data_IF_727603701771
#
_entry.id   IF_727603701771
#
_cell.length_a   1.000
_cell.length_b   1.000
_cell.length_c   1.000
_cell.angle_alpha   90.00
_cell.angle_beta   90.00
_cell.angle_gamma   90.00
#
_symmetry.space_group_name_H-M   'P 1'
#
loop_
_entity.id
_entity.type
_entity.pdbx_description
1 polymer ?
#
# COMPACT_ATOMS: atom_id res chain seq x y z
N UNK A 1 10.43 123.88 -110.66
CA UNK A 1 9.77 124.45 -109.16
C UNK A 1 10.00 123.92 -108.81
N UNK A 2 9.87 124.09 -107.42
CA UNK A 2 10.51 123.45 -106.01
C UNK A 2 11.03 122.93 -106.02
N UNK A 3 12.53 122.26 -105.38
CA UNK A 3 12.93 123.59 -104.10
C UNK A 3 12.29 122.51 -103.17
N UNK A 4 13.41 122.31 -102.41
CA UNK A 4 13.85 121.48 -100.95
C UNK A 4 14.85 120.78 -100.54
N UNK A 5 16.29 122.05 -100.51
CA UNK A 5 17.31 121.37 -99.60
C UNK A 5 17.13 121.93 -97.84
N UNK A 6 17.88 120.53 -97.48
CA UNK A 6 18.57 120.82 -96.03
C UNK A 6 17.89 120.67 -94.37
N UNK A 7 18.41 119.80 -93.95
CA UNK A 7 19.06 120.38 -92.70
C UNK A 7 19.46 118.45 -92.46
N UNK A 8 21.06 118.67 -92.42
CA UNK A 8 22.41 118.87 -91.33
C UNK A 8 22.46 118.47 -90.05
N UNK A 9 23.23 117.56 -90.21
CA UNK A 9 23.24 117.35 -88.16
C UNK A 9 23.20 116.92 -87.46
N UNK A 10 22.80 116.02 -86.67
CA UNK A 10 22.22 115.57 -85.65
C UNK A 10 22.96 114.14 -85.15
N UNK A 11 24.08 113.77 -84.25
CA UNK A 11 24.21 113.10 -83.26
C UNK A 11 24.49 112.17 -84.01
N UNK A 12 25.78 112.08 -84.45
CA UNK A 12 27.52 111.08 -83.76
C UNK A 12 27.20 110.60 -82.32
N UNK A 13 26.40 110.84 -81.50
CA UNK A 13 26.53 110.51 -80.31
C UNK A 13 25.98 109.25 -79.84
N UNK A 14 26.84 108.02 -79.01
CA UNK A 14 26.34 106.84 -78.48
C UNK A 14 26.69 105.75 -79.08
N UNK A 15 27.30 105.74 -79.92
CA UNK A 15 27.66 104.25 -80.86
C UNK A 15 28.56 103.88 -79.88
N UNK A 16 29.20 104.26 -78.70
CA UNK A 16 30.23 103.67 -77.87
C UNK A 16 29.36 103.11 -76.21
N UNK A 17 28.28 103.48 -76.28
CA UNK A 17 27.42 102.55 -75.28
C UNK A 17 27.00 101.43 -75.91
N UNK A 18 26.24 101.15 -76.43
CA UNK A 18 25.91 99.78 -76.96
C UNK A 18 27.06 98.45 -76.50
N UNK A 19 28.53 99.08 -77.51
CA UNK A 19 29.27 98.24 -77.73
C UNK A 19 30.00 97.85 -76.02
N UNK A 20 29.52 98.84 -75.08
CA UNK A 20 29.95 98.64 -73.47
C UNK A 20 28.62 97.62 -72.95
N UNK A 21 27.61 97.46 -72.82
CA UNK A 21 26.40 96.90 -72.75
C UNK A 21 26.45 95.36 -72.94
N UNK A 22 26.79 94.65 -74.79
CA UNK A 22 26.95 93.73 -74.92
C UNK A 22 27.95 92.91 -74.35
N UNK A 23 29.40 93.62 -74.13
CA UNK A 23 30.39 92.98 -73.59
C UNK A 23 29.96 92.84 -72.03
N UNK A 24 29.37 93.20 -71.06
CA UNK A 24 28.71 93.43 -69.57
C UNK A 24 27.53 91.81 -70.11
N UNK A 25 26.97 92.01 -70.95
CA UNK A 25 25.93 90.70 -71.13
C UNK A 25 26.65 89.70 -71.47
N UNK A 26 27.43 89.89 -72.12
CA UNK A 26 28.20 88.29 -72.53
C UNK A 26 29.30 88.23 -71.29
N UNK A 27 29.43 88.61 -70.44
CA UNK A 27 30.16 88.47 -68.95
C UNK A 27 28.93 87.82 -68.17
N UNK A 28 27.72 88.28 -68.71
CA UNK A 28 27.06 87.90 -67.11
C UNK A 28 26.12 86.72 -67.54
N UNK A 29 26.40 86.51 -69.12
CA UNK A 29 26.25 85.20 -69.74
C UNK A 29 27.04 83.94 -69.40
N UNK A 30 28.76 84.16 -69.71
CA UNK A 30 29.74 83.30 -69.23
C UNK A 30 29.66 82.89 -67.57
N UNK A 31 29.65 83.99 -66.70
CA UNK A 31 29.58 83.94 -65.20
C UNK A 31 27.90 82.49 -64.91
N UNK A 32 26.87 83.20 -65.32
CA UNK A 32 25.23 82.17 -65.31
C UNK A 32 25.98 80.91 -65.76
N UNK A 33 26.50 80.81 -67.09
CA UNK A 33 27.01 79.61 -67.85
C UNK A 33 27.87 78.85 -66.92
N UNK A 34 29.08 79.25 -65.86
CA UNK A 34 29.87 78.66 -64.89
C UNK A 34 29.01 78.15 -63.70
N UNK A 35 28.44 79.48 -63.46
CA UNK A 35 27.24 78.46 -62.28
C UNK A 35 26.16 77.88 -62.71
N UNK A 36 25.63 77.36 -63.37
CA UNK A 36 24.85 76.48 -64.19
C UNK A 36 25.98 75.00 -64.08
N UNK A 37 26.83 75.14 -64.65
CA UNK A 37 28.02 74.06 -64.95
C UNK A 37 28.47 74.08 -63.50
N UNK A 38 28.71 74.05 -62.48
CA UNK A 38 29.03 74.22 -60.89
C UNK A 38 27.49 73.44 -60.13
N UNK A 39 26.39 73.65 -60.25
CA UNK A 39 25.25 73.69 -59.98
C UNK A 39 25.06 72.07 -60.70
N UNK A 40 25.19 71.84 -61.66
CA UNK A 40 25.52 70.41 -62.38
C UNK A 40 25.99 69.38 -61.74
N UNK A 41 27.34 69.94 -61.81
CA UNK A 41 28.48 69.27 -60.88
C UNK A 41 27.57 68.62 -59.33
N UNK A 42 27.26 69.76 -58.81
CA UNK A 42 27.19 69.34 -57.12
C UNK A 42 25.43 68.28 -57.12
N UNK A 43 24.59 68.66 -57.76
CA UNK A 43 23.58 67.81 -58.76
C UNK A 43 23.93 66.21 -58.42
N UNK A 44 25.02 66.36 -59.68
CA UNK A 44 25.44 64.92 -60.27
C UNK A 44 26.34 64.11 -58.95
N UNK A 45 27.44 64.95 -58.39
CA UNK A 45 28.06 64.57 -57.03
C UNK A 45 26.38 64.07 -56.03
N UNK A 46 25.34 64.47 -55.89
CA UNK A 46 24.51 64.61 -54.81
C UNK A 46 23.61 63.00 -55.08
N UNK A 47 23.20 62.99 -56.84
CA UNK A 47 23.04 61.70 -57.45
C UNK A 47 23.74 60.45 -57.15
N UNK A 48 25.19 60.62 -57.43
CA UNK A 48 25.98 59.35 -57.43
C UNK A 48 25.43 58.90 -55.74
N UNK A 49 26.37 60.07 -54.57
CA UNK A 49 26.18 59.42 -52.88
C UNK A 49 25.18 59.08 -52.86
N UNK A 50 23.42 59.11 -53.47
CA UNK A 50 22.22 59.03 -52.49
C UNK A 50 22.12 57.21 -53.44
N UNK A 51 22.41 56.98 -54.85
CA UNK A 51 22.87 55.67 -55.26
C UNK A 51 23.97 55.49 -54.66
N UNK A 52 24.73 55.03 -54.15
CA UNK A 52 25.83 54.60 -53.21
C UNK A 52 24.95 53.88 -51.97
N UNK A 53 24.11 55.04 -51.26
CA UNK A 53 23.70 54.78 -49.90
C UNK A 53 22.77 54.13 -50.34
N UNK A 54 21.54 54.15 -51.34
CA UNK A 54 20.52 53.17 -51.75
C UNK A 54 21.38 51.65 -51.67
N UNK A 55 22.29 51.43 -52.39
CA UNK A 55 22.93 50.53 -52.36
C UNK A 55 23.05 49.53 -51.03
N UNK A 56 23.59 50.30 -50.98
CA UNK A 56 24.26 49.56 -48.81
C UNK A 56 22.64 49.38 -48.13
N UNK A 57 21.87 50.66 -48.13
CA UNK A 57 20.51 50.14 -47.64
C UNK A 57 19.84 48.61 -48.01
N UNK A 58 19.91 48.53 -49.79
CA UNK A 58 19.32 47.19 -50.16
C UNK A 58 20.53 45.97 -50.04
N UNK A 59 21.56 46.34 -49.70
CA UNK A 59 22.47 44.87 -48.80
C UNK A 59 21.94 44.65 -47.35
N UNK A 60 22.12 45.87 -46.71
CA UNK A 60 21.68 45.56 -45.42
C UNK A 60 19.86 44.77 -44.78
N UNK A 61 19.20 45.42 -46.02
CA UNK A 61 17.52 44.62 -45.74
C UNK A 61 17.72 43.39 -46.27
N UNK A 62 19.17 43.27 -47.31
CA UNK A 62 19.11 41.70 -47.73
C UNK A 62 18.96 40.48 -46.73
N UNK A 63 20.59 40.86 -45.99
CA UNK A 63 20.79 40.83 -44.79
C UNK A 63 19.97 40.71 -43.32
N UNK A 64 19.07 41.54 -43.24
CA UNK A 64 17.74 41.58 -42.22
C UNK A 64 17.14 40.55 -42.60
N UNK A 65 16.85 40.70 -43.83
CA UNK A 65 15.27 39.39 -44.50
C UNK A 65 15.91 38.09 -44.43
N UNK A 66 17.39 37.72 -44.33
CA UNK A 66 17.88 36.49 -44.70
C UNK A 66 18.10 35.75 -42.63
N UNK A 67 17.98 36.80 -41.81
CA UNK A 67 18.38 37.06 -40.86
C UNK A 67 16.99 36.46 -40.02
N UNK A 68 16.03 37.00 -40.24
CA UNK A 68 14.36 36.73 -40.28
C UNK A 68 14.15 35.32 -40.60
N UNK A 69 14.49 35.28 -41.77
CA UNK A 69 14.10 33.71 -42.57
C UNK A 69 14.80 32.68 -41.37
N UNK A 70 15.82 32.71 -41.49
CA UNK A 70 16.31 31.96 -40.36
C UNK A 70 15.65 32.01 -38.92
N UNK A 71 16.13 32.99 -38.20
CA UNK A 71 14.69 32.77 -36.72
C UNK A 71 13.91 32.61 -36.93
N UNK A 72 12.66 32.00 -38.29
CA UNK A 72 11.30 31.84 -38.49
C UNK A 72 11.56 30.34 -38.50
N UNK A 73 12.52 30.03 -38.85
CA UNK A 73 13.01 28.62 -38.89
C UNK A 73 13.07 27.97 -37.25
N UNK A 74 13.83 28.60 -36.68
CA UNK A 74 14.58 28.18 -35.11
C UNK A 74 13.10 28.31 -34.37
N UNK A 75 12.04 28.99 -34.77
CA UNK A 75 10.89 29.32 -33.98
C UNK A 75 10.21 28.21 -34.24
N UNK A 76 10.00 27.98 -35.58
CA UNK A 76 8.76 26.70 -35.79
C UNK A 76 9.60 24.96 -34.96
N UNK A 77 11.06 25.27 -35.04
CA UNK A 77 11.62 24.04 -34.51
C UNK A 77 11.43 23.77 -33.01
N UNK A 78 11.24 25.09 -32.25
CA UNK A 78 10.97 25.10 -31.15
C UNK A 78 9.45 25.02 -30.46
N UNK A 79 8.69 25.40 -31.56
CA UNK A 79 7.32 24.98 -30.89
C UNK A 79 6.88 23.75 -31.31
N UNK A 80 7.81 23.10 -32.00
CA UNK A 80 7.74 21.35 -32.68
C UNK A 80 8.07 20.67 -31.47
N UNK A 81 9.20 21.02 -30.59
CA UNK A 81 9.97 20.83 -29.28
C UNK A 81 8.97 21.23 -27.68
N UNK A 82 8.24 22.09 -28.22
CA UNK A 82 7.07 22.32 -27.06
C UNK A 82 5.96 21.35 -27.33
N UNK A 83 5.73 21.19 -28.48
CA UNK A 83 4.12 20.52 -28.63
C UNK A 83 4.81 18.99 -27.96
N UNK A 84 6.20 18.04 -28.43
CA UNK A 84 6.22 17.10 -27.93
C UNK A 84 6.24 16.92 -26.31
N UNK A 85 7.04 18.05 -25.81
CA UNK A 85 6.86 18.71 -24.28
C UNK A 85 5.42 18.11 -23.96
N UNK A 86 4.62 19.33 -24.26
CA UNK A 86 3.61 19.04 -23.74
C UNK A 86 2.65 17.20 -23.64
N UNK A 87 2.54 17.24 -25.00
CA UNK A 87 2.02 15.49 -25.06
C UNK A 87 2.61 14.86 -23.88
N UNK A 88 3.90 15.11 -23.53
CA UNK A 88 4.71 13.95 -22.81
C UNK A 88 4.13 14.32 -21.01
N UNK A 89 4.26 15.59 -20.94
CA UNK A 89 3.13 15.97 -19.54
C UNK A 89 2.12 15.23 -19.57
N UNK A 90 1.02 15.29 -20.56
CA UNK A 90 -0.43 15.11 -20.48
C UNK A 90 -0.61 13.44 -20.01
N UNK A 91 0.24 12.66 -20.84
CA UNK A 91 0.41 11.47 -20.57
C UNK A 91 1.32 11.18 -19.16
N UNK A 92 2.41 11.84 -18.97
CA UNK A 92 2.74 11.64 -17.21
C UNK A 92 1.46 12.30 -16.36
N UNK A 93 0.57 12.91 -16.56
CA UNK A 93 -1.02 13.69 -15.89
C UNK A 93 -1.96 12.26 -15.67
N UNK A 94 -1.87 11.62 -16.53
CA UNK A 94 -2.72 10.26 -16.93
C UNK A 94 -2.18 9.25 -16.18
N UNK A 95 -1.08 8.96 -15.87
CA UNK A 95 -0.40 7.79 -15.31
C UNK A 95 -0.58 8.39 -13.76
N UNK A 96 0.03 9.37 -13.33
CA UNK A 96 -0.28 10.27 -11.95
C UNK A 96 -1.40 9.49 -11.55
N UNK A 97 -2.26 10.54 -12.33
CA UNK A 97 -4.18 9.92 -11.93
C UNK A 97 -4.56 8.79 -11.76
N UNK A 98 -3.96 7.67 -12.70
CA UNK A 98 -3.93 6.29 -12.76
C UNK A 98 -3.31 5.81 -11.31
N UNK A 99 -2.58 6.50 -10.85
CA UNK A 99 -1.47 5.94 -9.81
C UNK A 99 -1.95 6.05 -8.20
N UNK A 100 -2.35 7.32 -8.52
CA UNK A 100 -3.29 8.13 -6.92
C UNK A 100 -4.53 7.21 -6.63
N UNK A 101 -5.32 6.78 -7.63
CA UNK A 101 -6.20 5.92 -7.50
C UNK A 101 -6.42 4.10 -7.13
N UNK A 102 -4.67 3.85 -7.57
CA UNK A 102 -4.52 2.69 -7.25
C UNK A 102 -4.03 3.08 -5.71
N UNK A 103 -3.17 3.89 -5.23
CA UNK A 103 -2.53 4.18 -3.49
C UNK A 103 -4.32 4.01 -2.74
N UNK A 104 -5.21 4.87 -3.54
CA UNK A 104 -6.65 5.09 -2.55
C UNK A 104 -7.01 4.03 -2.03
N UNK A 105 -7.17 3.09 -3.47
CA UNK A 105 -7.59 1.78 -3.14
C UNK A 105 -6.84 0.44 -2.21
N UNK A 106 -5.60 0.93 -2.28
CA UNK A 106 -4.69 -0.14 -1.67
C UNK A 106 -5.01 0.32 -0.25
N UNK A 107 -4.87 1.33 0.10
CA UNK A 107 -5.27 2.17 1.49
C UNK A 107 -6.41 1.56 2.48
N UNK A 108 -7.57 1.91 1.15
CA UNK A 108 -9.11 1.33 1.75
C UNK A 108 -8.36 -0.63 2.11
N UNK A 109 -7.83 -1.38 1.32
CA UNK A 109 -7.90 -2.58 1.62
C UNK A 109 -7.34 -2.71 3.02
N UNK A 110 -5.94 -2.05 3.22
CA UNK A 110 -4.73 -1.97 4.21
C UNK A 110 -5.83 -1.68 5.64
N UNK A 111 -6.98 -0.70 5.31
CA UNK A 111 -7.96 -0.44 6.41
C UNK A 111 -8.57 -1.43 7.21
N UNK A 112 -9.20 -2.23 5.99
CA UNK A 112 -10.36 -3.44 6.34
C UNK A 112 -9.35 -4.58 7.02
N UNK A 113 -7.87 -5.03 6.37
CA UNK A 113 -7.37 -5.80 6.47
C UNK A 113 -7.05 -5.73 8.23
N UNK A 114 -6.80 -4.22 8.83
CA UNK A 114 -6.06 -3.85 10.19
C UNK A 114 -7.64 -3.88 11.28
N UNK A 115 -8.99 -3.66 10.42
CA UNK A 115 -10.14 -4.56 11.26
C UNK A 115 -10.59 -5.49 11.30
N UNK A 116 -9.66 -6.43 10.34
CA UNK A 116 -10.36 -8.05 10.65
C UNK A 116 -9.13 -8.21 11.66
N UNK A 117 -7.72 -8.07 11.73
CA UNK A 117 -6.94 -8.00 12.37
C UNK A 117 -7.27 -7.89 14.25
N UNK A 118 -8.08 -6.61 14.15
CA UNK A 118 -8.27 -6.15 15.55
C UNK A 118 -9.28 -7.04 16.24
N UNK A 119 -10.55 -7.17 15.68
CA UNK A 119 -11.44 -8.40 15.41
C UNK A 119 -10.72 -9.53 16.28
N UNK A 120 -9.77 -10.18 15.50
CA UNK A 120 -9.36 -11.53 15.42
C UNK A 120 -8.24 -11.47 16.76
N UNK A 121 -7.73 -10.33 16.73
CA UNK A 121 -7.04 -10.39 18.53
C UNK A 121 -7.95 -9.99 19.77
N UNK A 122 -9.13 -9.55 19.81
CA UNK A 122 -10.13 -9.38 20.67
C UNK A 122 -10.41 -10.94 21.10
N UNK A 123 -10.88 -11.36 20.26
CA UNK A 123 -11.69 -13.28 20.08
C UNK A 123 -10.20 -13.85 20.43
N UNK A 124 -9.22 -13.82 20.35
CA UNK A 124 -7.85 -14.37 20.66
C UNK A 124 -7.96 -14.21 22.52
N UNK A 125 -7.65 -13.24 22.71
CA UNK A 125 -7.97 -12.32 24.17
C UNK A 125 -9.02 -13.08 25.23
N UNK A 126 -10.27 -13.29 24.47
CA UNK A 126 -11.13 -13.92 24.83
C UNK A 126 -11.25 -15.28 25.56
N UNK A 127 -11.10 -15.94 24.24
CA UNK A 127 -10.44 -17.48 24.04
C UNK A 127 -9.30 -18.14 25.33
N UNK A 128 -8.30 -16.98 25.69
CA UNK A 128 -7.10 -17.13 26.00
C UNK A 128 -7.34 -16.77 27.85
N UNK A 129 -8.71 -16.13 27.55
CA UNK A 129 -8.96 -15.70 29.70
C UNK A 129 -9.52 -16.87 29.81
N UNK A 130 -10.91 -17.60 28.60
CA UNK A 130 -11.73 -18.81 29.25
C UNK A 130 -10.48 -20.11 29.24
N UNK A 131 -9.96 -20.21 28.53
CA UNK A 131 -8.59 -21.12 28.86
C UNK A 131 -7.94 -21.14 29.76
N UNK A 132 -7.75 -20.03 30.41
CA UNK A 132 -7.23 -19.51 31.86
C UNK A 132 -7.95 -20.48 32.95
N UNK A 133 -9.35 -19.80 33.08
CA UNK A 133 -10.37 -20.59 33.86
C UNK A 133 -10.52 -21.71 33.67
N UNK A 134 -10.71 -21.99 32.77
CA UNK A 134 -11.14 -23.87 32.24
C UNK A 134 -9.51 -24.08 33.13
N UNK A 135 -8.54 -24.12 32.85
CA UNK A 135 -7.45 -24.65 33.61
C UNK A 135 -7.72 -24.36 35.36
N UNK A 136 -7.86 -23.45 35.76
CA UNK A 136 -8.02 -23.60 37.01
C UNK A 136 -9.18 -24.90 37.38
N UNK A 137 -10.24 -24.46 36.87
CA UNK A 137 -11.44 -25.42 37.20
C UNK A 137 -10.93 -26.92 37.62
N UNK A 138 -10.19 -27.23 36.04
CA UNK A 138 -9.70 -28.70 36.30
C UNK A 138 -8.59 -28.81 37.26
N UNK A 139 -7.74 -27.80 37.76
CA UNK A 139 -7.21 -28.22 38.87
C UNK A 139 -7.88 -28.49 40.19
N UNK A 140 -9.23 -27.63 40.71
CA UNK A 140 -9.99 -27.64 41.60
C UNK A 140 -10.68 -28.93 41.27
N UNK A 141 -10.82 -29.38 40.46
CA UNK A 141 -11.77 -30.38 40.04
C UNK A 141 -10.65 -32.24 40.56
N UNK A 142 -9.54 -31.70 39.65
CA UNK A 142 -8.46 -33.12 40.31
C UNK A 142 -8.69 -33.31 41.83
N UNK A 143 -8.16 -32.03 42.86
CA UNK A 143 -8.17 -31.71 44.05
C UNK A 143 -9.16 -32.13 44.78
N UNK A 144 -10.90 -31.92 44.48
CA UNK A 144 -11.91 -32.59 44.82
C UNK A 144 -11.58 -34.21 44.51
N UNK A 145 -11.31 -34.92 43.49
CA UNK A 145 -10.82 -36.59 43.04
C UNK A 145 -9.70 -37.42 44.26
N UNK A 146 -8.99 -36.38 44.33
CA UNK A 146 -7.98 -36.91 45.56
C UNK A 146 -8.55 -37.33 46.61
N UNK A 147 -9.35 -36.00 46.94
CA UNK A 147 -10.11 -36.11 48.44
C UNK A 147 -10.89 -36.82 48.45
N UNK A 148 -11.90 -37.36 47.55
CA UNK A 148 -12.75 -38.00 47.33
C UNK A 148 -12.08 -39.66 47.27
N UNK A 149 -11.00 -40.00 46.83
CA UNK A 149 -10.25 -40.97 46.91
C UNK A 149 -9.56 -41.49 47.43
N UNK A 150 -9.21 -40.54 48.77
CA UNK A 150 -8.78 -40.37 50.15
C UNK A 150 -9.52 -41.21 51.29
N UNK A 151 -10.92 -40.25 51.06
CA UNK A 151 -12.12 -41.10 51.97
C UNK A 151 -12.42 -42.17 51.30
N UNK A 152 -12.21 -42.80 50.25
CA UNK A 152 -12.63 -44.33 49.51
C UNK A 152 -11.69 -45.14 50.55
N UNK A 153 -10.80 -44.53 49.96
CA UNK A 153 -9.84 -46.02 51.02
C UNK A 153 -9.92 -45.58 52.34
N UNK A 154 -9.87 -44.47 53.14
CA UNK A 154 -10.13 -45.04 54.67
C UNK A 154 -11.81 -45.64 54.66
N UNK A 155 -13.06 -45.36 54.40
CA UNK A 155 -13.96 -46.30 54.39
C UNK A 155 -13.55 -47.76 54.40
N UNK A 156 -12.79 -47.89 53.26
CA UNK A 156 -12.46 -49.53 52.87
C UNK A 156 -11.87 -50.22 53.87
N UNK A 157 -10.62 -49.30 54.55
CA UNK A 157 -9.96 -49.71 55.53
C UNK A 157 -11.28 -49.88 56.99
N UNK A 158 -11.77 -49.16 57.08
CA UNK A 158 -12.88 -49.43 57.98
C UNK A 158 -13.71 -50.44 58.08
N UNK A 159 -13.82 -50.45 56.55
CA UNK A 159 -14.95 -51.96 56.22
C UNK A 159 -14.15 -53.14 56.44
N UNK A 160 -13.49 -53.19 56.07
CA UNK A 160 -12.06 -54.31 56.68
C UNK A 160 -12.00 -54.64 58.46
N UNK A 161 -11.83 -53.61 59.03
CA UNK A 161 -11.93 -53.68 60.33
C UNK A 161 -13.07 -54.02 61.02
N UNK A 162 -14.30 -53.55 60.47
CA UNK A 162 -15.45 -53.88 60.97
C UNK A 162 -16.32 -55.47 60.41
N UNK A 163 -15.48 -55.57 59.24
CA UNK A 163 -15.85 -57.78 58.57
C UNK A 163 -14.61 -58.71 59.73
N UNK A 164 -13.49 -57.90 60.34
CA UNK A 164 -12.74 -58.88 61.06
C UNK A 164 -13.25 -59.00 62.05
N UNK A 165 -13.91 -57.61 63.33
CA UNK A 165 -14.80 -57.76 64.30
C UNK A 165 -15.65 -58.74 64.55
N UNK A 166 -16.59 -58.54 62.90
CA UNK A 166 -17.96 -59.77 62.70
C UNK A 166 -17.50 -61.11 62.54
N UNK A 167 -16.32 -61.54 62.22
CA UNK A 167 -15.96 -62.60 62.26
C UNK A 167 -15.21 -63.59 63.63
N UNK A 168 -14.81 -62.56 64.31
CA UNK A 168 -14.64 -62.83 65.54
C UNK A 168 -15.65 -63.03 67.03
N UNK A 169 -16.77 -61.98 66.48
CA UNK A 169 -17.86 -62.58 67.54
C UNK A 169 -18.62 -63.67 66.81
N UNK A 170 -18.88 -63.98 65.94
CA UNK A 170 -19.22 -65.33 65.12
C UNK A 170 -18.93 -66.50 65.74
N UNK A 171 -17.10 -66.35 65.59
CA UNK A 171 -16.35 -67.40 66.41
C UNK A 171 -16.59 -67.22 67.95
N UNK A 172 -16.90 -66.57 68.58
CA UNK A 172 -17.15 -66.42 70.01
C UNK A 172 -18.39 -66.99 70.65
N UNK A 173 -19.41 -66.83 69.91
CA UNK A 173 -20.76 -66.91 69.54
C UNK A 173 -20.69 -68.96 69.54
N UNK A 174 -19.91 -68.62 68.48
CA UNK A 174 -19.48 -70.47 68.22
C UNK A 174 -19.58 -71.44 69.42
N UNK A 175 -18.45 -70.84 69.84
CA UNK A 175 -17.66 -71.30 71.12
C UNK A 175 -18.79 -70.95 72.40
N UNK A 176 -19.57 -70.10 72.88
CA UNK A 176 -20.57 -70.07 74.29
C UNK A 176 -21.72 -71.08 73.51
N UNK A 177 -21.80 -70.93 72.25
CA UNK A 177 -23.08 -72.06 71.56
C UNK A 177 -22.31 -73.97 72.04
N UNK A 178 -21.53 -73.96 71.98
CA UNK A 178 -20.59 -75.75 72.34
C UNK A 178 -20.60 -75.52 73.66
N UNK A 179 -20.41 -74.76 74.40
CA UNK A 179 -20.01 -74.76 75.75
C UNK A 179 -21.67 -74.87 76.66
N UNK A 180 -22.55 -74.19 75.93
CA UNK A 180 -23.99 -74.53 76.38
C UNK A 180 -24.76 -76.17 76.11
N UNK A 181 -24.08 -76.48 75.09
CA UNK A 181 -24.73 -77.71 74.56
C UNK A 181 -23.62 -78.64 75.79
N UNK A 182 -22.07 -78.62 75.96
CA UNK A 182 -21.52 -79.48 76.62
C UNK A 182 -22.17 -79.53 78.54
N UNK A 183 -22.78 -78.36 78.74
CA UNK A 183 -23.03 -78.31 80.19
C UNK A 183 -24.44 -79.15 79.81
N UNK A 184 -25.22 -78.80 78.88
CA UNK A 184 -26.32 -79.63 78.97
C UNK A 184 -26.34 -80.91 78.63
N UNK A 185 -24.80 -81.17 78.26
CA UNK A 185 -24.80 -83.30 78.11
C UNK A 185 -24.29 -83.39 79.57
N UNK A 186 -23.53 -82.96 80.29
CA UNK A 186 -23.27 -83.23 81.67
C UNK A 186 -24.05 -83.02 82.67
N UNK A 187 -25.12 -81.98 82.89
CA UNK A 187 -26.23 -82.21 83.53
C UNK A 187 -27.11 -83.00 83.00
N UNK A 188 -27.45 -84.08 82.34
CA UNK A 188 -28.42 -85.02 81.43
C UNK A 188 -27.99 -86.52 81.56
N UNK A 189 -26.62 -86.62 82.34
CA UNK A 189 -25.80 -88.15 81.89
C UNK A 189 -26.40 -89.14 83.03
N UNK A 190 -27.07 -88.37 84.27
CA UNK A 190 -27.54 -89.45 85.55
C UNK A 190 -28.93 -89.43 84.70
N UNK A 191 -28.85 -90.80 84.06
CA UNK A 191 -30.14 -91.62 83.73
C UNK A 191 -30.12 -92.01 82.23
N UNK A 192 -29.84 -93.27 81.90
CA UNK A 192 -30.36 -93.99 80.97
C UNK A 192 -30.61 -94.22 79.63
N UNK A 193 -30.06 -95.26 79.08
CA UNK A 193 -30.12 -96.29 78.06
C UNK A 193 -30.59 -95.94 76.73
N UNK A 194 -29.66 -96.45 75.63
CA UNK A 194 -30.16 -97.47 74.71
C UNK A 194 -31.29 -96.97 74.15
N UNK A 195 -30.68 -98.16 72.39
CA UNK A 195 -30.89 -97.61 71.28
C UNK A 195 -32.32 -98.18 70.70
N UNK A 196 -32.66 -97.36 69.70
CA UNK A 196 -32.78 -97.49 68.16
C UNK A 196 -32.65 -96.58 66.77
N UNK A 197 -32.66 -97.82 65.60
CA UNK A 197 -31.60 -97.31 64.42
C UNK A 197 -32.51 -97.32 63.19
N UNK A 198 -32.06 -96.48 62.38
CA UNK A 198 -32.06 -96.49 60.88
C UNK A 198 -33.24 -95.94 60.29
N UNK A 199 -33.40 -94.90 59.63
CA UNK A 199 -33.09 -95.22 58.06
C UNK A 199 -33.52 -93.80 57.25
N UNK A 200 -31.93 -94.27 56.27
CA UNK A 200 -32.30 -93.08 54.94
C UNK A 200 -33.27 -92.05 54.59
N UNK A 201 -32.93 -91.21 54.18
CA UNK A 201 -32.93 -90.22 52.68
C UNK A 201 -32.12 -89.14 52.56
N UNK A 202 -31.19 -88.86 52.43
CA UNK A 202 -30.56 -88.59 50.72
C UNK A 202 -31.80 -87.65 50.13
N UNK A 203 -31.01 -86.48 48.96
CA UNK A 203 -31.45 -85.56 48.27
C UNK A 203 -31.92 -84.10 48.94
N UNK A 204 -31.31 -83.12 48.61
CA UNK A 204 -30.58 -82.44 47.29
C UNK A 204 -29.73 -81.56 47.76
N UNK A 205 -28.20 -81.12 47.00
CA UNK A 205 -27.87 -80.11 46.11
C UNK A 205 -28.80 -79.35 45.46
N UNK A 206 -28.47 -77.79 46.18
CA UNK A 206 -28.77 -76.60 45.10
C UNK A 206 -27.40 -75.70 45.26
N UNK A 207 -26.96 -76.12 43.92
CA UNK A 207 -26.17 -74.85 43.63
C UNK A 207 -27.38 -73.75 42.99
N UNK A 208 -26.97 -72.14 43.03
CA UNK A 208 -26.86 -72.02 41.29
C UNK A 208 -25.81 -71.46 40.97
N UNK A 209 -25.10 -72.08 39.84
CA UNK A 209 -24.49 -70.93 39.20
C UNK A 209 -24.97 -70.08 38.46
N UNK A 210 -24.90 -68.84 38.51
CA UNK A 210 -25.28 -67.87 37.29
C UNK A 210 -23.88 -67.40 37.08
N UNK A 211 -22.85 -67.71 36.05
CA UNK A 211 -22.03 -67.07 34.86
C UNK A 211 -21.63 -65.74 34.86
N UNK A 212 -20.53 -65.09 35.28
CA UNK A 212 -19.68 -63.98 34.78
C UNK A 212 -19.72 -64.32 33.55
N UNK A 213 -20.53 -63.35 32.22
CA UNK A 213 -20.54 -63.46 31.36
C UNK A 213 -20.91 -62.08 30.27
N UNK A 214 -20.16 -60.96 30.19
CA UNK A 214 -20.89 -60.28 29.07
C UNK A 214 -20.02 -58.83 28.94
N UNK A 215 -18.94 -58.67 27.86
CA UNK A 215 -18.74 -58.21 27.23
C UNK A 215 -19.22 -56.70 26.97
N UNK A 216 -18.58 -55.57 26.31
CA UNK A 216 -18.28 -54.32 26.20
C UNK A 216 -19.32 -54.23 24.89
N UNK A 217 -20.37 -53.42 24.66
CA UNK A 217 -21.12 -53.23 23.90
C UNK A 217 -20.90 -51.70 23.78
N UNK A 218 -20.35 -51.15 23.02
CA UNK A 218 -20.50 -49.64 22.69
C UNK A 218 -21.60 -49.67 21.58
N UNK A 219 -22.89 -48.33 22.63
CA UNK A 219 -23.41 -47.63 21.37
C UNK A 219 -23.42 -45.94 21.82
N UNK A 220 -23.24 -45.68 20.25
CA UNK A 220 -23.40 -44.30 20.35
C UNK A 220 -24.79 -43.83 20.93
N UNK A 221 -25.09 -42.62 21.28
CA UNK A 221 -25.97 -42.13 21.51
C UNK A 221 -25.46 -40.27 20.60
N UNK A 222 -26.24 -40.62 19.62
CA UNK A 222 -26.01 -38.60 18.60
C UNK A 222 -27.63 -38.38 18.31
N UNK A 223 -27.86 -37.23 18.48
CA UNK A 223 -29.21 -36.32 18.10
C UNK A 223 -29.96 -36.36 18.71
N UNK A 224 -30.75 -35.18 19.38
CA UNK A 224 -32.00 -34.20 18.52
C UNK A 224 -32.74 -34.44 19.80
N UNK A 225 -33.22 -33.28 20.45
CA UNK A 225 -34.23 -33.24 20.70
C UNK A 225 -34.59 -31.78 20.54
N UNK A 226 -35.58 -30.87 20.52
CA UNK A 226 -35.80 -29.09 19.74
C UNK A 226 -37.58 -28.94 20.51
N UNK A 227 -37.52 -27.83 21.06
CA UNK A 227 -38.81 -26.87 21.41
C UNK A 227 -38.86 -27.17 22.97
N UNK A 228 -39.14 -25.41 23.05
CA UNK A 228 -40.04 -24.82 23.36
C UNK A 228 -40.22 -23.80 22.77
N UNK A 229 -41.11 -22.74 22.30
CA UNK A 229 -40.97 -21.37 22.17
C UNK A 229 -42.25 -20.80 22.87
N UNK A 230 -42.14 -19.47 23.31
CA UNK A 230 -43.94 -18.81 23.09
C UNK A 230 -43.42 -17.25 23.15
N UNK A 231 -44.55 -16.86 22.02
CA UNK A 231 -44.28 -15.13 21.96
C UNK A 231 -45.62 -14.48 22.52
N UNK A 232 -45.13 -13.32 22.70
CA UNK A 232 -46.18 -12.60 22.92
C UNK A 232 -45.70 -10.80 22.19
N UNK A 233 -46.61 -10.35 21.53
CA UNK A 233 -46.80 -8.78 21.04
C UNK A 233 -47.80 -8.46 22.48
N UNK A 234 -48.25 -7.04 22.34
CA UNK A 234 -49.39 -6.62 21.84
C UNK A 234 -49.12 -5.07 21.05
N UNK A 235 -49.94 -4.96 20.04
CA UNK A 235 -50.16 -3.64 19.98
C UNK A 235 -50.93 -2.79 20.40
N UNK A 236 -51.44 -1.35 20.61
CA UNK A 236 -51.48 -0.04 19.38
C UNK A 236 -51.82 1.03 20.39
N UNK A 237 -51.35 2.49 18.93
CA UNK A 237 -51.77 3.58 19.22
C UNK A 237 -50.79 4.77 19.90
N UNK A 238 -50.49 5.82 18.95
CA UNK A 238 -51.26 7.03 19.09
C UNK A 238 -51.04 8.08 20.18
N UNK A 239 -50.70 9.50 19.75
CA UNK A 239 -50.07 10.15 18.13
C UNK A 239 -49.18 11.63 18.76
N UNK A 240 -48.67 12.26 17.39
CA UNK A 240 -48.48 13.20 17.79
C UNK A 240 -46.81 14.14 18.62
N UNK A 241 -45.95 14.93 17.53
CA UNK A 241 -46.27 15.48 16.64
C UNK A 241 -45.05 16.06 16.23
N UNK A 242 -44.72 17.20 15.25
CA UNK A 242 -42.92 17.35 14.56
C UNK A 242 -43.08 18.21 15.14
N UNK A 243 -41.49 18.55 14.62
CA UNK A 243 -40.47 20.31 14.24
C UNK A 243 -39.48 19.55 13.53
N UNK A 244 -39.00 20.53 12.42
CA UNK A 244 -37.78 20.64 11.77
C UNK A 244 -36.99 21.83 12.07
N UNK A 245 -35.64 21.22 12.55
CA UNK A 245 -34.29 21.99 13.02
C UNK A 245 -33.02 21.17 12.37
N UNK A 246 -32.86 21.62 11.17
CA UNK A 246 -31.34 22.47 10.48
C UNK A 246 -31.08 23.23 11.24
N UNK A 247 -30.21 24.35 12.02
CA UNK A 247 -28.69 24.44 10.88
C UNK A 247 -27.37 24.00 11.67
N UNK A 248 -26.44 23.76 10.92
CA UNK A 248 -25.34 24.33 10.40
C UNK A 248 -24.12 24.38 11.69
N UNK A 249 -22.74 24.09 10.68
CA UNK A 249 -21.73 24.97 11.58
C UNK A 249 -20.85 24.73 12.80
N UNK A 250 -19.36 23.99 11.75
CA UNK A 250 -18.02 24.00 12.17
C UNK A 250 -17.26 23.74 14.04
N UNK A 251 -16.24 23.21 13.59
CA UNK A 251 -14.89 23.33 14.51
C UNK A 251 -14.64 22.73 15.41
N UNK A 252 -13.65 22.38 16.11
CA UNK A 252 -12.31 22.63 16.07
C UNK A 252 -11.27 21.66 16.45
N UNK A 253 -10.21 21.79 15.92
CA UNK A 253 -8.74 21.48 16.24
C UNK A 253 -8.35 19.83 17.59
N UNK A 254 -7.81 19.64 16.84
CA UNK A 254 -5.99 19.38 17.60
C UNK A 254 -6.24 18.73 18.79
N UNK A 255 -5.26 18.37 19.22
CA UNK A 255 -3.67 17.81 19.31
C UNK A 255 -2.90 17.43 20.15
N UNK A 256 -1.50 16.59 19.65
CA UNK A 256 -0.67 16.03 20.70
C UNK A 256 -0.78 14.74 20.85
N UNK A 257 0.04 14.18 21.02
CA UNK A 257 1.63 13.84 21.61
C UNK A 257 2.61 12.84 21.33
N UNK A 258 3.73 12.82 20.75
CA UNK A 258 4.88 12.18 21.44
C UNK A 258 5.21 10.59 21.51
N UNK A 259 5.59 10.36 21.07
CA UNK A 259 6.53 9.07 21.10
C UNK A 259 7.15 8.63 22.46
N UNK A 260 7.59 7.36 22.99
CA UNK A 260 9.02 7.16 23.37
C UNK A 260 9.44 5.69 22.41
N UNK A 261 10.91 6.20 22.39
CA UNK A 261 11.75 5.10 21.87
C UNK A 261 12.25 3.83 22.60
N UNK A 262 12.79 2.49 21.56
CA UNK A 262 13.75 1.56 22.90
C UNK A 262 13.25 0.41 23.59
N UNK A 263 13.03 -0.64 22.77
CA UNK A 263 14.33 -1.63 22.38
C UNK A 263 14.15 -2.97 22.40
N UNK A 264 14.77 -3.53 21.51
CA UNK A 264 15.05 -4.47 21.29
C UNK A 264 14.93 -5.85 21.85
N UNK A 265 14.52 -7.21 21.59
CA UNK A 265 15.48 -7.95 21.31
C UNK A 265 14.49 -9.70 21.15
N UNK A 266 14.86 -10.40 20.02
CA UNK A 266 14.48 -11.98 19.79
C UNK A 266 13.43 -12.00 19.91
N UNK A 267 12.48 -12.85 19.37
CA UNK A 267 12.20 -14.80 19.26
C UNK A 267 12.18 -15.00 17.92
N UNK A 268 12.97 -15.87 17.24
CA UNK A 268 13.00 -16.64 16.31
C UNK A 268 12.18 -17.61 16.04
N UNK A 269 11.21 -17.64 14.68
CA UNK A 269 10.35 -18.73 13.70
C UNK A 269 9.49 -19.04 13.36
N UNK A 270 9.60 -18.22 12.39
CA UNK A 270 8.54 -18.46 10.96
C UNK A 270 9.01 -17.68 9.80
N UNK A 271 10.27 -17.84 9.55
CA UNK A 271 10.58 -16.75 8.41
C UNK A 271 10.68 -17.83 7.05
N UNK A 272 10.78 -19.36 6.81
CA UNK A 272 11.92 -19.96 5.88
C UNK A 272 11.25 -20.17 4.70
N UNK A 273 9.68 -20.51 4.94
CA UNK A 273 9.15 -20.35 3.39
C UNK A 273 8.74 -19.60 2.61
N UNK A 274 8.80 -18.12 2.95
CA UNK A 274 8.45 -16.88 2.23
C UNK A 274 10.11 -16.14 1.59
N UNK A 275 10.94 -16.12 1.87
CA UNK A 275 12.28 -16.00 1.75
C UNK A 275 12.54 -16.54 0.71
N UNK A 276 12.29 -18.01 0.49
CA UNK A 276 12.72 -18.66 -0.70
C UNK A 276 12.21 -18.40 -2.05
N UNK A 277 10.83 -18.19 -1.98
CA UNK A 277 10.16 -17.87 -3.26
C UNK A 277 10.40 -16.36 -3.71
N UNK A 278 10.88 -15.56 -2.73
CA UNK A 278 10.59 -14.20 -2.95
C UNK A 278 12.15 -14.12 -3.35
N UNK A 279 13.85 -14.77 -3.18
CA UNK A 279 15.14 -14.91 -3.65
C UNK A 279 14.86 -15.59 -5.09
N UNK A 280 13.88 -16.72 -5.41
CA UNK A 280 13.87 -17.03 -7.01
C UNK A 280 13.31 -16.18 -7.72
N UNK A 281 12.33 -15.36 -7.48
CA UNK A 281 11.64 -14.37 -8.45
C UNK A 281 13.05 -12.97 -8.28
N UNK A 282 13.60 -12.51 -7.41
CA UNK A 282 14.47 -11.60 -7.12
C UNK A 282 15.90 -11.93 -8.86
N UNK A 283 16.32 -13.11 -8.27
CA UNK A 283 17.21 -14.21 -8.83
C UNK A 283 16.78 -13.99 -11.03
N UNK A 284 15.76 -14.38 -11.10
CA UNK A 284 15.22 -14.35 -12.38
C UNK A 284 15.26 -12.31 -12.99
N UNK A 285 14.94 -11.95 -12.70
CA UNK A 285 14.85 -10.32 -12.80
C UNK A 285 15.91 -9.54 -12.48
N UNK A 286 16.93 -10.32 -12.02
CA UNK A 286 18.44 -9.77 -12.25
C UNK A 286 19.38 -10.59 -13.16
N UNK A 287 19.08 -12.04 -13.44
CA UNK A 287 19.86 -12.41 -14.95
C UNK A 287 19.32 -11.45 -15.80
N UNK A 288 17.26 -11.01 -15.94
CA UNK A 288 16.97 -10.04 -16.73
C UNK A 288 17.95 -8.74 -17.03
N UNK A 289 18.12 -8.34 -15.94
CA UNK A 289 18.73 -7.02 -15.91
C UNK A 289 20.24 -7.26 -16.76
N UNK A 290 20.78 -8.23 -16.42
CA UNK A 290 22.29 -8.63 -16.81
C UNK A 290 22.68 -8.47 -18.05
N UNK A 291 20.98 -9.37 -19.00
CA UNK A 291 20.95 -9.36 -20.05
C UNK A 291 21.13 -8.43 -20.98
N UNK A 292 20.13 -7.45 -20.37
CA UNK A 292 19.81 -5.88 -21.13
C UNK A 292 21.21 -5.15 -20.92
N UNK A 293 21.45 -4.96 -19.71
CA UNK A 293 22.72 -4.17 -19.53
C UNK A 293 24.19 -4.65 -20.97
N UNK A 294 24.49 -6.08 -20.97
CA UNK A 294 25.48 -6.80 -21.62
C UNK A 294 24.93 -6.50 -23.41
N UNK A 295 23.43 -6.14 -23.85
CA UNK A 295 23.06 -5.79 -24.89
C UNK A 295 23.86 -4.28 -25.08
N UNK A 296 22.91 -3.82 -24.38
CA UNK A 296 22.74 -1.98 -24.33
C UNK A 296 25.13 -1.56 -24.32
N UNK A 297 25.90 -2.49 -24.00
CA UNK A 297 27.46 -2.74 -23.63
C UNK A 297 27.33 -2.78 -25.04
N UNK A 298 27.19 -3.70 -25.70
CA UNK A 298 27.74 -4.58 -27.25
C UNK A 298 26.84 -3.18 -28.06
N UNK A 299 25.97 -2.59 -28.08
CA UNK A 299 25.45 -1.58 -29.45
C UNK A 299 26.50 -0.15 -29.09
N UNK A 300 26.89 0.03 -27.98
CA UNK A 300 27.47 1.32 -27.31
C UNK A 300 28.72 1.22 -26.61
N UNK A 301 29.65 0.36 -27.08
CA UNK A 301 30.91 -0.15 -26.42
C UNK A 301 31.24 1.32 -25.98
N UNK A 302 31.51 2.70 -26.26
CA UNK A 302 32.21 3.62 -25.44
C UNK A 302 31.44 4.56 -24.84
N UNK A 303 30.35 3.83 -24.02
CA UNK A 303 29.49 4.49 -23.54
C UNK A 303 29.78 4.38 -21.97
N UNK A 304 29.93 5.75 -21.07
CA UNK A 304 30.21 5.65 -20.08
C UNK A 304 29.18 5.87 -19.39
N UNK A 305 28.76 5.38 -17.76
CA UNK A 305 27.76 5.00 -17.22
C UNK A 305 26.76 5.72 -17.48
N UNK A 306 26.71 7.30 -17.38
CA UNK A 306 25.36 8.67 -17.31
C UNK A 306 24.63 8.14 -18.55
N UNK A 307 25.66 7.65 -19.92
CA UNK A 307 25.15 7.64 -20.99
C UNK A 307 23.70 5.66 -21.03
N UNK A 308 24.56 5.28 -20.17
CA UNK A 308 23.70 4.21 -20.23
C UNK A 308 22.68 3.99 -19.35
N UNK A 309 22.37 5.45 -18.13
CA UNK A 309 21.31 5.38 -17.76
C UNK A 309 20.38 6.08 -18.17
N UNK A 310 20.91 6.96 -19.11
CA UNK A 310 20.08 7.91 -19.73
C UNK A 310 19.38 7.30 -20.64
N UNK A 311 19.92 5.96 -21.01
CA UNK A 311 19.18 5.05 -22.29
C UNK A 311 18.58 3.73 -21.86
N UNK A 312 18.79 3.49 -20.51
CA UNK A 312 17.89 2.67 -19.18
C UNK A 312 16.91 3.29 -19.02
N UNK A 313 16.85 4.78 -18.51
CA UNK A 313 15.58 5.71 -17.45
C UNK A 313 16.04 5.12 -16.61
N UNK A 314 17.42 4.78 -15.66
CA UNK A 314 17.18 4.59 -14.62
C UNK A 314 18.67 5.08 -13.84
N UNK A 315 18.97 5.68 -12.21
CA UNK A 315 20.16 6.26 -12.18
C UNK A 315 21.42 5.30 -12.26
N UNK A 316 22.21 6.60 -12.61
CA UNK A 316 23.89 5.96 -12.73
C UNK A 316 24.61 5.03 -11.73
N UNK A 317 24.11 5.47 -10.29
CA UNK A 317 24.71 4.78 -9.36
C UNK A 317 23.64 3.09 -9.30
N UNK A 318 22.47 3.08 -10.32
CA UNK A 318 21.94 2.04 -10.48
C UNK A 318 22.89 0.71 -11.48
N UNK A 319 23.85 1.47 -12.57
CA UNK A 319 24.15 0.82 -13.53
C UNK A 319 25.90 0.54 -13.13
N UNK A 320 26.15 1.39 -11.51
CA UNK A 320 27.46 1.25 -10.98
C UNK A 320 27.31 -0.51 -10.61
N UNK A 321 25.78 -0.18 -9.74
CA UNK A 321 25.81 -1.57 -8.56
C UNK A 321 25.71 -2.71 -9.86
N UNK A 322 25.33 -2.53 -11.03
CA UNK A 322 24.90 -3.31 -11.94
C UNK A 322 26.61 -4.03 -12.29
N UNK A 323 27.60 -3.33 -12.73
CA UNK A 323 28.49 -3.18 -12.87
C UNK A 323 29.26 -4.35 -12.06
N UNK A 324 29.67 -3.57 -10.53
CA UNK A 324 30.39 -3.90 -9.70
C UNK A 324 29.78 -5.48 -9.31
N UNK A 325 28.12 -6.12 -9.20
CA UNK A 325 27.86 -7.20 -9.05
C UNK A 325 27.88 -8.13 -10.41
N UNK A 326 28.15 -7.96 -11.56
CA UNK A 326 28.26 -8.73 -12.52
C UNK A 326 29.52 -8.71 -13.12
N UNK A 327 30.68 -7.73 -12.59
CA UNK A 327 32.23 -7.90 -13.16
C UNK A 327 32.21 -7.93 -14.95
N UNK A 328 31.43 -6.10 -15.14
CA UNK A 328 30.88 -5.86 -16.91
C UNK A 328 31.48 -4.39 -16.92
#
# INVERSE_FOLDING_TARGET
MADSTFNEDSEIHDVNGAEGDHKQDFSELMALTTRINELLANVLKREISLKDELATKEEVIASITASLEKSNIEIAELQNQIAKIRATNEKNQSLIGGLSSLIAEQEMQVQNLREVIGTKEQIIMSFTVSLANSKKEIVELHTHVDELTATNENQKSLIGEYKEKIDLLIGEISLLSNQQNESQVEDSSELKAEPNTTEENSVLKAEPETKEESSGLKADTNAKEESSGLKAEPNTTEENSGLKAEPNTTEENSELKAEPEAKEESSVLKADTNAKKENKMLKTDRKAQKKRLKKFLKENPNANEKILAELLGVDSSYIIGLRKEFDI
#
